data_IF_059750724922
#
_entry.id   IF_059750724922
#
_cell.length_a   1.000
_cell.length_b   1.000
_cell.length_c   1.000
_cell.angle_alpha   90.00
_cell.angle_beta   90.00
_cell.angle_gamma   90.00
#
_symmetry.space_group_name_H-M   'P 1'
#
loop_
_entity.id
_entity.type
_entity.pdbx_description
1 polymer ?
#
# COMPACT_ATOMS: atom_id res chain seq x y z
N UNK A 1 -7.25 -27.56 -4.35
CA UNK A 1 -8.10 -26.71 -5.59
C UNK A 1 -8.85 -26.19 -4.78
N UNK A 2 -9.32 -24.81 -5.19
CA UNK A 2 -10.61 -24.17 -4.24
C UNK A 2 -11.13 -24.09 -4.65
N UNK A 3 -11.80 -24.95 -6.00
CA UNK A 3 -12.72 -24.95 -6.88
C UNK A 3 -13.44 -23.71 -7.46
N UNK A 4 -12.74 -22.40 -6.96
CA UNK A 4 -13.03 -21.22 -7.67
C UNK A 4 -12.96 -21.25 -9.17
N UNK A 5 -13.99 -21.48 -10.30
CA UNK A 5 -13.65 -20.92 -11.08
C UNK A 5 -13.56 -19.22 -12.65
N UNK A 6 -13.36 -18.39 -11.52
CA UNK A 6 -12.66 -17.17 -11.99
C UNK A 6 -11.34 -16.88 -11.18
N UNK A 7 -10.55 -17.72 -11.19
CA UNK A 7 -8.86 -17.37 -10.78
C UNK A 7 -8.08 -17.46 -11.86
N UNK A 8 -7.13 -16.45 -12.49
CA UNK A 8 -6.19 -17.01 -13.10
C UNK A 8 -4.82 -17.12 -12.39
N UNK A 9 -4.05 -18.53 -12.15
CA UNK A 9 -2.57 -17.49 -11.68
C UNK A 9 -1.44 -17.89 -12.49
N UNK A 10 -0.35 -17.29 -12.79
CA UNK A 10 0.16 -16.47 -13.08
C UNK A 10 2.11 -16.90 -12.58
N UNK A 11 2.93 -17.49 -13.25
CA UNK A 11 4.13 -17.28 -12.56
C UNK A 11 5.04 -16.22 -13.63
N UNK A 12 5.06 -14.58 -12.87
CA UNK A 12 6.00 -13.87 -13.73
C UNK A 12 5.93 -13.11 -13.25
N UNK A 13 7.23 -12.09 -13.27
CA UNK A 13 7.87 -10.65 -12.89
C UNK A 13 7.09 -10.05 -13.20
N UNK A 14 7.34 -8.86 -11.84
CA UNK A 14 5.71 -7.90 -11.94
C UNK A 14 6.37 -7.13 -12.94
N UNK A 15 7.15 -7.00 -13.40
CA UNK A 15 7.48 -5.78 -15.05
C UNK A 15 6.69 -6.15 -16.05
N UNK A 16 7.23 -7.88 -16.03
CA UNK A 16 5.94 -8.45 -17.11
C UNK A 16 4.89 -8.78 -17.30
N UNK A 17 4.28 -8.62 -16.06
CA UNK A 17 2.86 -8.72 -15.63
C UNK A 17 2.76 -6.85 -15.99
N UNK A 18 3.28 -6.07 -16.03
CA UNK A 18 3.23 -4.40 -15.69
C UNK A 18 3.19 -4.34 -17.23
N UNK A 19 3.48 -5.25 -18.12
CA UNK A 19 3.44 -4.71 -19.14
C UNK A 19 2.36 -5.31 -20.37
N UNK A 20 1.94 -6.54 -19.84
CA UNK A 20 0.76 -6.90 -20.28
C UNK A 20 -0.67 -6.09 -19.59
N UNK A 21 -0.23 -5.57 -18.55
CA UNK A 21 -1.80 -5.21 -17.58
C UNK A 21 -1.54 -3.62 -17.36
N UNK A 22 -1.05 -2.50 -18.33
CA UNK A 22 -1.28 -1.43 -17.91
C UNK A 22 -2.38 -1.29 -17.14
N UNK A 23 -2.84 -0.36 -15.95
CA UNK A 23 -4.04 0.33 -15.55
C UNK A 23 -5.08 -0.78 -16.02
N UNK A 24 -5.10 -2.10 -15.32
CA UNK A 24 -6.11 -2.86 -15.83
C UNK A 24 -6.54 -3.33 -14.61
N UNK A 25 -6.33 -3.29 -12.94
CA UNK A 25 -6.79 -3.98 -12.09
C UNK A 25 -7.25 -2.67 -10.74
N UNK A 26 -8.69 -3.13 -10.70
CA UNK A 26 -9.43 -1.92 -9.56
C UNK A 26 -8.57 -2.05 -7.59
N UNK A 27 -8.24 -3.22 -7.66
CA UNK A 27 -7.23 -3.27 -6.26
C UNK A 27 -6.07 -4.71 -6.72
N UNK A 28 -5.12 -3.96 -6.29
CA UNK A 28 -4.28 -5.17 -5.96
C UNK A 28 -3.50 -5.37 -4.69
N UNK A 29 -3.09 -6.74 -4.34
CA UNK A 29 -2.31 -7.34 -2.72
C UNK A 29 -1.09 -7.06 -3.20
N UNK A 30 -0.39 -6.86 -2.68
CA UNK A 30 1.08 -6.94 -2.80
C UNK A 30 1.40 -7.41 -1.35
N UNK A 31 1.72 -8.67 -1.24
CA UNK A 31 2.13 -9.48 -0.22
C UNK A 31 3.46 -9.89 -0.66
N UNK A 32 4.61 -8.78 -0.15
CA UNK A 32 5.87 -8.77 -0.75
C UNK A 32 6.96 -9.92 -0.28
N UNK A 33 7.77 -10.35 -1.10
CA UNK A 33 9.11 -10.97 -0.17
C UNK A 33 9.75 -10.01 0.83
N UNK A 34 10.44 -10.72 2.07
CA UNK A 34 10.93 -9.16 2.93
C UNK A 34 11.41 -10.18 3.93
N UNK A 35 12.64 -9.59 5.04
CA UNK A 35 13.42 -10.04 5.56
C UNK A 35 12.51 -11.26 6.74
N UNK A 36 11.51 -10.89 7.06
CA UNK A 36 10.45 -11.95 7.58
C UNK A 36 10.85 -12.13 9.08
N UNK A 37 11.27 -10.82 10.13
CA UNK A 37 11.34 -10.88 11.45
C UNK A 37 10.09 -11.11 12.13
N UNK A 38 9.08 -10.76 11.56
CA UNK A 38 7.40 -11.17 12.17
C UNK A 38 7.22 -12.43 12.28
N UNK A 39 8.14 -13.42 11.77
CA UNK A 39 8.05 -14.38 11.29
C UNK A 39 9.15 -15.63 12.49
N UNK A 40 10.33 -14.99 12.88
CA UNK A 40 10.87 -16.04 13.13
C UNK A 40 10.62 -16.93 14.53
N UNK A 41 9.65 -16.62 15.12
CA UNK A 41 8.89 -17.60 16.44
C UNK A 41 8.49 -18.93 15.91
N UNK A 42 7.53 -18.56 14.28
CA UNK A 42 6.96 -19.29 13.32
C UNK A 42 7.81 -20.58 12.16
N UNK A 43 8.65 -19.84 11.77
CA UNK A 43 9.93 -20.33 11.19
C UNK A 43 10.88 -20.10 11.30
N UNK A 44 11.73 -20.68 12.47
CA UNK A 44 13.22 -20.58 12.43
C UNK A 44 14.03 -20.39 11.80
N UNK A 45 14.11 -20.94 10.19
CA UNK A 45 14.19 -20.97 9.12
C UNK A 45 14.32 -19.33 8.62
N UNK A 46 13.70 -18.52 8.32
CA UNK A 46 13.66 -17.07 8.14
C UNK A 46 14.80 -16.41 9.08
N UNK A 47 15.45 -16.73 10.28
CA UNK A 47 16.04 -16.25 11.27
C UNK A 47 18.02 -16.50 9.90
N UNK A 48 17.85 -17.50 9.73
CA UNK A 48 19.13 -17.78 8.67
C UNK A 48 18.85 -16.94 7.31
N UNK A 49 18.19 -16.73 6.78
CA UNK A 49 17.85 -15.89 5.77
C UNK A 49 17.96 -14.56 5.84
N UNK A 50 17.14 -14.17 7.33
CA UNK A 50 17.95 -12.65 7.40
C UNK A 50 19.11 -12.05 7.87
N UNK A 51 20.05 -13.10 8.51
CA UNK A 51 21.54 -13.10 8.80
C UNK A 51 22.25 -12.96 7.66
N UNK A 52 21.98 -13.88 6.27
CA UNK A 52 22.50 -13.60 4.65
C UNK A 52 21.89 -12.56 4.31
N UNK A 53 20.78 -12.30 4.00
CA UNK A 53 20.79 -11.03 3.01
C UNK A 53 20.19 -9.70 3.98
N UNK A 54 19.21 -9.85 4.71
CA UNK A 54 18.37 -8.67 5.50
C UNK A 54 17.87 -8.11 5.34
N UNK A 55 17.35 -6.53 5.74
CA UNK A 55 16.51 -5.59 5.06
C UNK A 55 17.40 -4.78 4.10
N UNK A 56 18.38 -4.65 4.04
CA UNK A 56 18.88 -4.36 2.55
C UNK A 56 18.58 -4.83 1.46
N UNK A 57 18.41 -6.01 1.69
CA UNK A 57 19.05 -6.66 0.30
C UNK A 57 16.71 -6.90 -0.03
N UNK A 58 16.05 -6.70 0.81
CA UNK A 58 14.47 -6.59 0.27
C UNK A 58 14.42 -5.59 0.20
N UNK A 59 14.72 -4.84 0.94
CA UNK A 59 13.91 -3.03 0.65
C UNK A 59 13.58 -2.68 -1.27
N UNK A 60 15.03 -3.01 -1.80
CA UNK A 60 15.45 -2.52 -3.35
C UNK A 60 14.23 -3.30 -4.23
N UNK A 61 14.13 -4.87 -3.89
CA UNK A 61 12.74 -5.56 -4.17
C UNK A 61 11.89 -5.23 -4.33
N UNK A 62 10.84 -5.24 -3.20
CA UNK A 62 10.05 -4.19 -2.84
C UNK A 62 9.72 -2.95 -3.58
N UNK A 63 10.12 -2.07 -3.36
CA UNK A 63 10.20 -0.63 -4.23
C UNK A 63 9.95 -0.95 -5.44
N UNK A 64 10.65 -1.78 -6.26
CA UNK A 64 10.50 -2.15 -7.65
C UNK A 64 9.24 -2.87 -7.59
N UNK A 65 8.41 -4.12 -7.32
CA UNK A 65 7.46 -4.26 -6.87
C UNK A 65 6.42 -3.48 -6.62
N UNK A 66 6.37 -2.26 -5.75
CA UNK A 66 5.18 -1.38 -5.44
C UNK A 66 5.37 -0.67 -6.74
N UNK A 67 6.08 0.01 -7.46
CA UNK A 67 6.28 1.06 -8.67
C UNK A 67 5.84 -0.06 -10.47
N UNK A 68 5.84 -1.13 -9.89
CA UNK A 68 4.77 -2.40 -11.09
C UNK A 68 3.56 -2.38 -10.76
N UNK A 69 3.78 -2.65 -9.27
CA UNK A 69 1.60 -2.45 -8.90
C UNK A 69 1.31 -1.11 -9.21
N UNK A 70 1.99 0.04 -9.27
CA UNK A 70 1.45 1.06 -9.58
C UNK A 70 1.33 1.23 -10.80
N UNK A 71 1.74 1.00 -11.65
CA UNK A 71 1.36 0.94 -12.88
C UNK A 71 -0.12 0.09 -14.10
N UNK A 72 -0.07 -1.15 -13.15
CA UNK A 72 -0.82 -2.07 -13.27
C UNK A 72 -2.41 -1.22 -12.91
N UNK A 73 -2.10 -0.63 -11.68
CA UNK A 73 -3.52 -0.14 -10.63
C UNK A 73 -3.92 0.95 -11.70
N UNK A 74 -5.42 1.08 -12.09
CA UNK A 74 -6.18 2.08 -12.33
C UNK A 74 -6.25 3.35 -11.68
N UNK A 75 -6.13 4.26 -12.53
CA UNK A 75 -6.40 5.59 -11.83
C UNK A 75 -7.57 5.39 -10.86
N UNK A 76 -7.98 6.11 -9.05
CA UNK A 76 -8.77 5.87 -8.75
C UNK A 76 -8.47 4.63 -7.81
N UNK A 77 -7.62 3.28 -8.12
CA UNK A 77 -7.61 2.20 -7.54
C UNK A 77 -6.82 1.87 -6.36
N UNK A 78 -6.91 0.86 -5.90
CA UNK A 78 -6.36 1.02 -4.14
C UNK A 78 -5.28 -0.34 -4.44
N UNK A 79 -4.36 0.20 -3.80
CA UNK A 79 -3.24 -1.16 -3.61
C UNK A 79 -2.86 -1.40 -1.94
N UNK A 80 -3.04 -2.51 -1.32
CA UNK A 80 -2.88 -3.07 -0.54
C UNK A 80 -1.80 -3.57 -0.37
N UNK A 81 -0.57 -2.91 0.31
CA UNK A 81 1.07 -3.48 0.43
C UNK A 81 1.01 -4.30 2.02
N UNK A 82 1.43 -5.54 1.91
CA UNK A 82 1.64 -6.10 3.12
C UNK A 82 3.36 -6.84 3.33
N UNK A 83 3.87 -6.85 4.08
CA UNK A 83 5.06 -7.54 4.91
C UNK A 83 5.03 -8.40 6.16
N UNK A 84 6.02 -9.15 6.62
CA UNK A 84 5.94 -9.56 7.48
C UNK A 84 7.55 -9.17 8.11
N UNK A 85 7.75 -8.29 8.33
CA UNK A 85 8.58 -7.44 8.63
C UNK A 85 8.45 -6.43 9.95
N UNK A 86 9.65 -6.06 10.86
CA UNK A 86 9.64 -4.71 11.73
C UNK A 86 10.56 -3.82 11.22
N UNK A 87 11.30 -3.80 9.63
CA UNK A 87 11.85 -2.98 9.00
C UNK A 87 11.82 -1.43 8.78
N UNK A 88 11.96 -0.38 9.25
CA UNK A 88 11.53 0.77 8.80
C UNK A 88 11.57 0.47 6.91
N UNK A 89 13.21 0.39 6.91
CA UNK A 89 13.46 -0.01 5.08
C UNK A 89 12.18 -0.20 4.59
N UNK A 90 12.48 -1.68 4.59
CA UNK A 90 11.56 -2.54 3.78
C UNK A 90 9.64 -2.03 4.29
N UNK A 91 9.13 -1.61 5.26
CA UNK A 91 7.70 -0.99 5.54
C UNK A 91 7.91 0.29 5.32
N UNK A 92 7.63 1.44 6.14
CA UNK A 92 7.93 2.95 5.74
C UNK A 92 8.35 3.48 4.42
N UNK A 93 9.71 3.02 4.02
CA UNK A 93 10.97 3.09 3.34
C UNK A 93 10.15 2.87 2.11
N UNK A 94 9.54 1.97 2.01
CA UNK A 94 8.99 1.16 0.35
C UNK A 94 7.64 2.08 -0.04
N UNK A 95 7.08 2.64 0.80
CA UNK A 95 5.85 3.26 0.94
C UNK A 95 6.33 4.43 0.55
N UNK A 96 7.51 5.27 1.37
CA UNK A 96 8.44 6.75 0.77
C UNK A 96 8.21 6.35 -0.25
N UNK A 97 9.22 5.55 -0.68
CA UNK A 97 9.51 5.91 -2.24
C UNK A 97 8.77 5.86 -3.16
N UNK A 98 7.60 4.55 -2.93
CA UNK A 98 6.11 4.95 -3.92
C UNK A 98 5.77 6.43 -4.27
N UNK A 99 5.53 6.96 -2.76
CA UNK A 99 4.82 8.30 -2.66
C UNK A 99 5.26 9.25 -3.24
N UNK A 100 7.23 9.06 -3.63
CA UNK A 100 8.12 9.93 -3.84
C UNK A 100 8.10 9.70 -5.35
N UNK A 101 7.78 8.84 -5.91
CA UNK A 101 7.68 8.08 -7.22
C UNK A 101 6.80 8.66 -8.28
N UNK A 102 5.57 8.29 -7.70
CA UNK A 102 4.11 8.42 -8.02
C UNK A 102 3.33 9.47 -6.92
N UNK A 103 3.29 10.78 -7.09
CA UNK A 103 2.24 11.47 -6.53
C UNK A 103 1.04 11.79 -6.12
N UNK A 104 0.65 10.68 -7.46
CA UNK A 104 -0.74 10.62 -7.29
C UNK A 104 -1.52 9.65 -6.20
N UNK A 105 -0.08 8.97 -5.06
CA UNK A 105 -0.55 7.97 -4.59
C UNK A 105 -1.21 8.94 -3.44
N UNK A 106 -1.65 8.20 -2.39
CA UNK A 106 -1.99 9.00 -0.81
C UNK A 106 -2.02 7.29 -0.47
N UNK A 107 -1.76 7.74 1.32
CA UNK A 107 -2.02 6.29 2.04
C UNK A 107 -3.35 6.89 3.01
N UNK A 108 -4.39 5.60 2.63
CA UNK A 108 -5.33 5.76 3.46
C UNK A 108 -5.54 4.67 4.65
N UNK A 109 -6.24 5.33 5.72
CA UNK A 109 -6.46 4.71 7.05
C UNK A 109 -7.26 3.32 6.78
N UNK A 110 -6.64 2.88 7.77
CA UNK A 110 -7.35 1.30 7.62
C UNK A 110 -8.00 1.40 8.65
N UNK A 111 -9.46 0.47 9.18
CA UNK A 111 -10.19 0.70 10.28
C UNK A 111 -9.24 -0.15 11.87
N UNK A 112 -9.67 0.64 12.65
CA UNK A 112 -8.86 0.52 13.80
C UNK A 112 -9.05 -0.60 14.36
N UNK A 113 -8.00 -1.62 14.68
CA UNK A 113 -8.46 -2.78 15.77
C UNK A 113 -7.32 -2.40 16.96
N UNK A 114 -7.94 -2.95 18.41
CA UNK A 114 -6.97 -3.08 19.40
C UNK A 114 -5.81 -3.78 18.75
N UNK A 115 -4.82 -3.46 19.09
CA UNK A 115 -3.33 -3.64 19.40
C UNK A 115 -2.69 -3.11 18.05
N UNK A 116 -3.15 -2.62 16.93
CA UNK A 116 -2.72 -2.17 16.14
C UNK A 116 -1.81 -0.91 16.63
N UNK A 117 -0.64 -0.68 15.75
CA UNK A 117 0.06 0.76 15.90
C UNK A 117 0.38 1.69 14.94
N UNK A 118 0.65 2.65 14.76
CA UNK A 118 0.78 3.43 13.68
C UNK A 118 1.83 3.39 13.01
N UNK A 119 2.13 3.41 12.01
CA UNK A 119 3.64 3.43 10.89
C UNK A 119 4.49 4.60 11.61
N UNK A 120 5.96 4.12 11.54
CA UNK A 120 6.98 5.05 11.98
C UNK A 120 6.89 6.14 11.16
N UNK A 121 7.38 7.10 12.00
CA UNK A 121 7.68 8.64 11.17
C UNK A 121 9.25 9.18 11.53
N UNK A 122 9.46 8.98 12.21
CA UNK A 122 10.99 9.56 12.63
C UNK A 122 12.41 9.46 11.70
N UNK A 123 12.12 8.60 11.08
CA UNK A 123 13.41 9.08 10.22
C UNK A 123 12.96 9.35 8.72
N UNK A 124 11.38 9.93 8.46
CA UNK A 124 11.14 10.34 7.41
C UNK A 124 10.94 11.70 7.09
N UNK A 125 10.47 12.13 6.15
CA UNK A 125 10.56 13.80 5.84
C UNK A 125 9.02 14.10 6.28
N UNK A 126 8.66 15.38 7.23
CA UNK A 126 7.56 16.04 7.78
C UNK A 126 6.53 15.95 6.94
N UNK A 127 6.63 16.33 5.54
CA UNK A 127 5.90 16.14 4.93
C UNK A 127 4.65 14.95 4.67
N UNK A 128 5.73 13.53 4.70
CA UNK A 128 4.78 12.34 4.73
C UNK A 128 4.34 11.84 5.87
N UNK A 129 4.54 12.47 7.43
CA UNK A 129 4.47 12.17 8.63
C UNK A 129 2.47 11.79 8.62
N UNK A 130 2.17 12.56 8.08
CA UNK A 130 0.80 12.57 7.80
C UNK A 130 0.21 11.24 7.52
N UNK A 131 0.46 10.93 6.65
CA UNK A 131 0.47 9.97 5.39
C UNK A 131 0.80 8.51 6.10
N UNK A 132 2.30 8.16 6.51
CA UNK A 132 2.78 7.19 7.24
C UNK A 132 2.29 7.24 8.88
N UNK A 133 1.66 7.63 9.18
CA UNK A 133 0.94 7.32 10.41
C UNK A 133 -0.56 6.47 10.22
N UNK A 134 -0.34 6.40 8.98
CA UNK A 134 -1.99 5.78 8.43
C UNK A 134 -1.62 4.00 7.81
N UNK A 135 -0.26 4.06 7.79
CA UNK A 135 0.46 2.51 8.13
C UNK A 135 0.12 1.76 9.51
N UNK A 136 0.12 0.50 9.25
CA UNK A 136 -0.76 -0.16 10.18
C UNK A 136 0.38 -1.37 10.43
N UNK A 137 1.03 -1.55 12.24
CA UNK A 137 2.05 -1.85 12.45
C UNK A 137 1.77 -3.06 13.39
N UNK A 138 1.24 -4.08 12.76
CA UNK A 138 1.12 -5.63 13.87
C UNK A 138 2.53 -6.15 14.57
N UNK A 139 2.07 -5.92 16.23
CA UNK A 139 3.14 -6.66 16.86
C UNK A 139 2.68 -7.48 18.08
N UNK A 140 3.51 -8.84 17.89
CA UNK A 140 2.95 -10.09 18.67
C UNK A 140 2.90 -9.71 19.81
N UNK A 141 3.68 -8.99 20.62
CA UNK A 141 3.38 -8.44 21.89
C UNK A 141 2.15 -7.95 22.13
N UNK A 142 1.13 -7.04 21.18
CA UNK A 142 0.19 -6.21 21.36
C UNK A 142 -0.86 -6.88 21.17
N UNK A 143 -0.80 -8.18 20.27
CA UNK A 143 -1.89 -9.12 19.47
C UNK A 143 -1.89 -10.35 19.44
N UNK A 144 -2.34 -11.62 19.66
CA UNK A 144 -2.33 -13.06 19.07
C UNK A 144 -2.23 -12.90 17.41
N UNK A 145 -0.97 -13.43 17.18
CA UNK A 145 -0.95 -13.58 16.20
C UNK A 145 1.16 -13.35 15.69
N UNK A 146 1.19 -13.45 14.30
CA UNK A 146 2.43 -12.72 13.89
C UNK A 146 2.43 -12.03 13.73
N UNK A 147 3.85 -11.07 13.28
CA UNK A 147 4.43 -9.77 12.85
C UNK A 147 3.74 -9.65 11.27
N UNK A 148 3.45 -8.01 11.14
CA UNK A 148 2.87 -7.55 10.13
C UNK A 148 2.66 -6.09 10.10
N UNK A 149 3.30 -5.67 8.83
CA UNK A 149 3.25 -4.15 8.30
C UNK A 149 1.97 -4.39 7.24
N UNK A 150 1.00 -3.07 7.29
CA UNK A 150 0.29 -3.07 6.05
C UNK A 150 0.14 -1.46 5.84
N UNK A 151 -0.10 -0.75 4.63
CA UNK A 151 -0.32 0.41 3.82
C UNK A 151 -1.28 0.21 2.66
N UNK A 152 -2.54 0.66 3.48
CA UNK A 152 -3.52 1.16 1.71
C UNK A 152 -3.30 2.36 0.90
N UNK A 153 -3.08 1.99 -0.15
CA UNK A 153 -2.75 2.94 -1.16
C UNK A 153 -3.62 3.38 -1.60
N UNK A 154 -4.28 4.34 -2.20
CA UNK A 154 -5.12 4.63 -2.83
C UNK A 154 -4.32 5.59 -4.49
N UNK A 155 -4.53 4.98 -5.84
CA UNK A 155 -4.12 5.75 -6.86
C UNK A 155 -5.19 7.35 -7.01
N UNK A 156 -4.63 8.38 -7.35
CA UNK A 156 -5.47 9.07 -7.81
C UNK A 156 -6.21 9.35 -9.09
N UNK A 157 -7.55 9.71 -9.28
CA UNK A 157 -7.59 9.77 -10.42
C UNK A 157 -7.85 10.84 -11.67
N UNK A 158 -7.18 10.29 -13.20
CA UNK A 158 -7.12 11.09 -13.99
C UNK A 158 -7.90 12.37 -14.12
N UNK A 159 -6.81 13.01 -14.09
CA UNK A 159 -7.60 15.14 -14.25
C UNK A 159 -7.80 14.92 -15.86
N UNK A 160 -9.32 14.37 -16.02
CA UNK A 160 -10.04 14.35 -17.00
C UNK A 160 -10.48 15.91 -16.98
N UNK A 161 -9.57 16.89 -17.76
CA UNK A 161 -9.34 18.29 -17.79
C UNK A 161 -10.58 18.65 -19.05
N UNK A 162 -11.69 18.39 -18.28
CA UNK A 162 -12.72 19.56 -19.62
C UNK A 162 -12.55 20.65 -19.43
N UNK A 163 -11.96 21.31 -20.20
CA UNK A 163 -11.93 22.63 -20.41
C UNK A 163 -13.07 22.82 -20.57
N UNK A 164 -14.39 23.20 -19.60
CA UNK A 164 -15.41 23.94 -20.22
C UNK A 164 -15.19 25.70 -20.71
N UNK A 165 -16.17 25.47 -21.84
CA UNK A 165 -16.34 27.01 -22.57
C UNK A 165 -17.28 27.28 -21.57
N UNK A 166 -17.20 28.70 -21.37
CA UNK A 166 -17.33 29.28 -20.44
C UNK A 166 -18.44 30.39 -20.98
N UNK A 167 -20.08 30.38 -20.19
CA UNK A 167 -20.41 30.95 -20.27
C UNK A 167 -21.48 31.56 -18.67
N UNK A 168 -21.36 32.82 -18.54
CA UNK A 168 -21.45 33.66 -18.23
C UNK A 168 -23.07 33.95 -17.94
N UNK A 169 -23.08 33.96 -15.98
CA UNK A 169 -24.50 34.44 -15.93
C UNK A 169 -24.51 34.08 -14.54
N UNK A 170 -24.62 34.63 -13.10
CA UNK A 170 -25.34 35.18 -11.51
C UNK A 170 -25.55 34.25 -10.31
N UNK A 171 -24.75 34.69 -10.31
CA UNK A 171 -25.01 34.56 -8.08
C UNK A 171 -25.51 33.39 -7.70
N UNK A 172 -25.21 32.88 -6.90
CA UNK A 172 -24.93 33.06 -5.53
C UNK A 172 -24.32 31.73 -4.71
N UNK A 173 -23.91 31.97 -3.35
CA UNK A 173 -23.21 31.59 -2.57
C UNK A 173 -23.72 30.31 -2.20
N UNK A 174 -22.97 29.35 -1.81
CA UNK A 174 -22.83 27.91 -1.40
C UNK A 174 -21.79 26.89 -0.88
N UNK A 175 -20.73 27.71 0.16
CA UNK A 175 -19.89 27.36 0.32
C UNK A 175 -20.43 25.42 0.80
N UNK A 176 -19.50 24.69 -0.12
CA UNK A 176 -19.80 23.22 0.35
C UNK A 176 -17.98 22.40 0.06
N UNK A 177 -17.75 22.71 1.39
CA UNK A 177 -16.67 21.75 1.82
C UNK A 177 -16.93 20.31 1.28
N UNK A 178 -16.34 19.70 0.57
CA UNK A 178 -15.77 18.46 -0.07
C UNK A 178 -14.84 17.58 1.19
N UNK A 179 -15.42 17.37 2.27
CA UNK A 179 -14.69 16.19 2.80
C UNK A 179 -14.36 15.24 2.00
N UNK A 180 -13.12 14.69 1.03
CA UNK A 180 -13.31 13.45 0.33
C UNK A 180 -12.86 12.61 1.44
N UNK A 181 -13.69 11.61 2.13
CA UNK A 181 -14.23 10.82 2.99
C UNK A 181 -13.32 9.35 2.07
N UNK A 182 -12.22 8.71 2.42
CA UNK A 182 -11.52 7.30 1.78
C UNK A 182 -12.54 5.96 3.02
N UNK A 183 -13.54 6.20 2.57
CA UNK A 183 -14.71 5.13 2.96
C UNK A 183 -14.56 3.86 2.56
N UNK A 184 -14.09 2.86 3.01
CA UNK A 184 -14.01 1.65 3.22
C UNK A 184 -15.05 0.97 3.89
N UNK A 185 -16.12 0.53 3.48
CA UNK A 185 -17.36 0.06 4.37
C UNK A 185 -16.90 -1.87 3.79
N UNK A 186 -16.80 -2.30 4.80
CA UNK A 186 -16.62 -3.74 4.67
C UNK A 186 -17.91 -4.32 5.73
N UNK A 187 -18.42 -4.84 5.02
CA UNK A 187 -19.73 -5.59 5.91
C UNK A 187 -19.17 -7.00 5.79
N UNK A 188 -19.01 -6.95 7.14
CA UNK A 188 -18.71 -8.55 7.99
C UNK A 188 -19.92 -9.32 7.37
N UNK A 189 -19.69 -10.75 7.15
CA UNK A 189 -20.24 -11.88 6.58
C UNK A 189 -20.08 -12.87 7.74
#
# INVERSE_FOLDING_TARGET
>A
LFGQGNILVTSESPERLASYFPQFFDKILVDAPCSGEGMFRKDPAMVKDWLEHGPDWYAPIQREILVQAARMLKPGGMLLYSTCTFSPKENEGAVTHLLESEPSFRVCPLPEYDGFAPGRTEEYRESLFWQLKHCVRIYPHRMKGEGHFLALLQKGEEDTGKDGESEEAGTEKRTRKQKGSCGVSLKAA
#
